data_IF_678220327637
#
_entry.id   IF_678220327637
#
_cell.length_a   1.000
_cell.length_b   1.000
_cell.length_c   1.000
_cell.angle_alpha   90.00
_cell.angle_beta   90.00
_cell.angle_gamma   90.00
#
_symmetry.space_group_name_H-M   'P 1'
#
loop_
_entity.id
_entity.type
_entity.pdbx_description
1 polymer ?
#
# COMPACT_ATOMS: atom_id res chain seq x y z
N UNK A 1 -12.91 -3.97 -12.31
CA UNK A 1 -11.50 -3.68 -11.36
C UNK A 1 -10.56 -3.62 -12.35
N UNK A 2 -9.93 -2.76 -13.03
CA UNK A 2 -8.48 -2.79 -13.82
C UNK A 2 -7.55 -2.02 -13.10
N UNK A 3 -6.35 -2.83 -13.16
CA UNK A 3 -5.26 -1.96 -12.80
C UNK A 3 -4.32 -1.91 -13.85
N UNK A 4 -3.61 -0.45 -14.14
CA UNK A 4 -2.85 0.15 -14.69
C UNK A 4 -1.03 0.30 -13.94
N UNK A 5 -0.47 -0.28 -14.50
CA UNK A 5 1.09 0.44 -14.22
C UNK A 5 1.81 0.90 -15.93
N UNK A 6 2.84 1.63 -15.11
CA UNK A 6 3.69 2.46 -16.21
C UNK A 6 4.37 1.26 -17.67
N UNK A 7 4.42 1.41 -18.35
CA UNK A 7 5.12 0.59 -19.30
C UNK A 7 7.13 1.22 -18.60
N UNK A 8 7.45 -0.48 -19.03
CA UNK A 8 8.75 0.15 -18.58
C UNK A 8 9.16 -0.23 -17.01
N UNK A 9 8.50 0.05 -15.89
CA UNK A 9 8.42 -0.04 -14.64
C UNK A 9 7.63 -1.46 -14.33
N UNK A 10 6.96 -2.02 -15.21
CA UNK A 10 6.36 -3.04 -14.94
C UNK A 10 6.95 -5.03 -13.94
N UNK A 11 8.51 -4.80 -14.30
CA UNK A 11 9.33 -5.75 -13.56
C UNK A 11 9.78 -5.43 -12.55
N UNK A 12 9.51 -3.90 -11.52
CA UNK A 12 10.19 -3.48 -10.91
C UNK A 12 9.72 -4.18 -9.60
N UNK A 13 10.53 -4.15 -8.34
CA UNK A 13 10.00 -5.06 -6.99
C UNK A 13 9.35 -4.37 -6.16
N UNK A 14 9.13 -2.89 -6.42
CA UNK A 14 7.64 -2.20 -5.94
C UNK A 14 7.56 -1.09 -6.81
N UNK A 15 6.47 -0.97 -7.61
CA UNK A 15 5.82 -0.62 -9.01
C UNK A 15 4.84 0.17 -8.32
N UNK A 16 4.90 1.65 -8.54
CA UNK A 16 3.37 2.42 -8.22
C UNK A 16 2.29 1.82 -9.90
N UNK A 17 1.09 2.00 -9.47
CA UNK A 17 -0.54 1.56 -10.07
C UNK A 17 -1.09 2.15 -9.57
N UNK A 18 -2.32 2.04 -10.72
CA UNK A 18 -3.87 3.03 -10.57
C UNK A 18 -4.51 1.65 -10.22
N UNK A 19 -5.17 1.77 -9.34
CA UNK A 19 -6.29 0.72 -9.02
C UNK A 19 -7.72 1.26 -9.84
N UNK A 20 -8.40 1.13 -10.57
CA UNK A 20 -9.64 1.52 -11.11
C UNK A 20 -11.04 1.11 -11.21
N UNK A 21 -12.04 1.49 -10.04
CA UNK A 21 -12.92 1.07 -9.89
C UNK A 21 -14.07 1.21 -10.00
N UNK A 22 -14.98 0.75 -11.09
CA UNK A 22 -15.84 1.58 -11.31
C UNK A 22 -17.35 0.36 -11.22
N UNK A 23 -18.93 1.07 -10.54
CA UNK A 23 -19.90 0.26 -11.04
C UNK A 23 -20.65 0.59 -12.43
N UNK A 24 -21.61 -0.47 -13.21
CA UNK A 24 -22.10 -0.31 -13.92
C UNK A 24 -23.65 -0.11 -13.97
N UNK A 25 -24.14 -0.48 -12.66
CA UNK A 25 -25.20 0.25 -12.13
C UNK A 25 -25.26 0.87 -11.60
N UNK A 26 -24.43 1.87 -11.35
CA UNK A 26 -24.15 3.61 -10.75
C UNK A 26 -24.61 3.05 -8.70
N UNK A 27 -24.24 2.36 -8.25
CA UNK A 27 -24.52 1.99 -7.31
C UNK A 27 -23.07 2.92 -6.21
N UNK A 28 -22.43 2.82 -6.99
CA UNK A 28 -21.03 3.36 -6.28
C UNK A 28 -20.42 4.34 -7.75
N UNK A 29 -19.53 5.66 -7.11
CA UNK A 29 -18.95 6.42 -8.39
C UNK A 29 -17.77 5.74 -8.88
N UNK A 30 -17.23 5.94 -9.74
CA UNK A 30 -16.05 5.87 -10.32
C UNK A 30 -14.75 6.41 -9.19
N UNK A 31 -14.22 5.27 -9.05
CA UNK A 31 -12.90 5.46 -8.12
C UNK A 31 -11.69 5.34 -9.23
N UNK A 32 -10.47 6.00 -8.61
CA UNK A 32 -8.67 5.92 -9.07
C UNK A 32 -8.03 5.63 -7.49
N UNK A 33 -7.48 5.09 -7.70
CA UNK A 33 -6.85 4.31 -6.39
C UNK A 33 -5.68 4.54 -6.61
N UNK A 34 -4.71 5.31 -6.24
CA UNK A 34 -3.01 5.21 -6.77
C UNK A 34 -2.60 3.47 -4.89
N UNK A 35 -1.35 3.36 -6.22
CA UNK A 35 -0.96 1.93 -4.65
C UNK A 35 0.33 1.78 -5.30
N UNK A 36 0.62 0.58 -4.64
CA UNK A 36 2.20 0.02 -4.67
C UNK A 36 2.23 -1.14 -5.05
N UNK A 37 2.45 -2.00 -6.28
CA UNK A 37 2.58 -3.09 -6.77
C UNK A 37 3.68 -3.74 -5.82
N UNK A 38 4.05 -4.80 -5.00
CA UNK A 38 5.28 -5.62 -4.80
C UNK A 38 5.06 -6.90 -5.65
N UNK A 39 5.90 -7.06 -6.28
CA UNK A 39 5.96 -8.50 -7.39
C UNK A 39 6.44 -9.36 -6.00
N UNK A 40 7.46 -9.27 -5.28
CA UNK A 40 7.60 -10.77 -4.25
C UNK A 40 6.43 -11.16 -4.12
N UNK A 41 5.39 -10.39 -3.48
CA UNK A 41 4.41 -10.77 -2.49
C UNK A 41 3.08 -11.00 -3.30
N UNK A 42 3.00 -10.70 -4.63
CA UNK A 42 1.88 -10.26 -5.16
C UNK A 42 0.67 -9.58 -4.76
N UNK A 43 1.14 -9.06 -3.71
CA UNK A 43 0.30 -7.73 -2.75
C UNK A 43 0.19 -6.64 -3.86
N UNK A 44 -1.27 -6.14 -3.63
CA UNK A 44 -1.40 -4.78 -3.97
C UNK A 44 -1.62 -4.00 -2.84
N UNK A 45 -0.13 -3.66 -2.64
CA UNK A 45 -0.38 -2.43 -1.40
C UNK A 45 -0.97 -1.05 -1.87
N UNK A 46 -2.81 -0.96 -1.41
CA UNK A 46 -3.64 0.32 -1.64
C UNK A 46 -2.95 1.36 -0.69
N UNK A 47 -2.98 2.82 -0.99
CA UNK A 47 -2.69 3.50 -0.01
C UNK A 47 -3.86 3.94 0.00
N UNK A 48 -4.76 3.91 1.07
CA UNK A 48 -5.94 4.16 1.65
C UNK A 48 -6.41 4.60 2.81
N UNK A 49 -6.35 5.98 3.75
CA UNK A 49 -7.97 5.78 3.85
C UNK A 49 -8.18 7.53 3.63
N UNK A 50 -6.93 8.51 2.48
CA UNK A 50 -7.29 9.73 2.42
C UNK A 50 -5.82 9.94 1.22
N UNK A 51 -4.85 9.32 1.04
CA UNK A 51 -3.80 9.86 0.39
C UNK A 51 -4.64 9.40 -1.13
N UNK A 52 -5.00 10.44 -2.02
CA UNK A 52 -5.03 10.57 -3.20
C UNK A 52 -5.84 9.63 -4.21
N UNK A 53 -6.56 8.92 -3.48
CA UNK A 53 -8.05 8.43 -3.86
C UNK A 53 -9.28 9.38 -4.59
N UNK A 54 -9.12 9.37 -6.18
CA UNK A 54 -9.80 9.84 -6.66
C UNK A 54 -11.43 9.47 -6.96
N UNK A 55 -12.68 10.08 -6.29
CA UNK A 55 -13.66 9.71 -6.71
C UNK A 55 -14.61 10.76 -7.68
N UNK A 56 -14.87 10.10 -8.91
CA UNK A 56 -15.78 10.47 -9.92
C UNK A 56 -17.24 10.11 -10.06
N UNK A 57 -18.42 11.37 -9.70
CA UNK A 57 -19.75 10.27 -9.71
C UNK A 57 -20.30 10.56 -11.02
N UNK A 58 -21.22 9.61 -11.47
CA UNK A 58 -21.55 9.14 -12.95
C UNK A 58 -22.76 10.05 -13.31
N UNK A 59 -22.78 11.48 -12.90
CA UNK A 59 -22.73 12.54 -13.28
C UNK A 59 -22.21 13.72 -13.12
N UNK A 60 -22.41 14.75 -14.16
CA UNK A 60 -22.05 16.10 -15.14
C UNK A 60 -21.36 15.91 -15.90
N UNK A 61 -19.85 16.70 -15.49
CA UNK A 61 -18.84 16.71 -16.00
C UNK A 61 -17.60 15.92 -16.09
N UNK A 62 -18.21 14.18 -16.30
CA UNK A 62 -17.53 13.11 -16.19
C UNK A 62 -16.22 12.92 -16.53
N UNK A 63 -16.15 13.41 -18.05
CA UNK A 63 -14.94 13.62 -18.88
C UNK A 63 -13.74 14.82 -18.20
N UNK A 64 -14.16 15.35 -17.67
CA UNK A 64 -13.25 16.77 -17.73
C UNK A 64 -12.75 16.66 -15.78
N UNK A 65 -13.69 15.47 -14.76
CA UNK A 65 -13.07 15.07 -13.52
C UNK A 65 -12.28 14.32 -13.82
N UNK A 66 -12.66 13.47 -14.40
CA UNK A 66 -11.15 11.95 -14.89
C UNK A 66 -10.25 12.31 -15.46
N UNK A 67 -10.41 13.12 -16.22
CA UNK A 67 -9.00 13.73 -16.87
C UNK A 67 -8.22 14.69 -15.66
N UNK A 68 -8.57 15.38 -14.46
CA UNK A 68 -8.19 16.52 -13.89
C UNK A 68 -7.72 15.57 -13.16
N UNK A 69 -8.68 13.69 -12.46
CA UNK A 69 -8.30 12.80 -11.77
C UNK A 69 -7.16 12.59 -11.60
N UNK A 70 -7.11 12.29 -13.43
CA UNK A 70 -5.58 11.39 -13.74
C UNK A 70 -4.62 12.28 -13.15
N UNK A 71 -4.26 13.71 -13.61
CA UNK A 71 -3.56 14.52 -13.10
C UNK A 71 -2.98 14.43 -11.62
N UNK A 72 -4.09 14.56 -11.23
CA UNK A 72 -3.61 14.57 -9.30
C UNK A 72 -3.12 13.13 -8.50
N UNK A 73 -3.55 12.36 -9.93
CA UNK A 73 -2.99 10.71 -9.01
C UNK A 73 -1.54 10.98 -9.60
N UNK A 74 -1.02 11.21 -10.45
CA UNK A 74 0.38 11.18 -10.70
C UNK A 74 1.38 12.34 -9.53
N UNK A 75 0.69 13.20 -9.29
CA UNK A 75 1.23 13.87 -8.20
C UNK A 75 1.21 13.13 -6.67
N UNK A 76 0.76 12.42 -6.47
CA UNK A 76 0.15 11.29 -5.63
C UNK A 76 1.30 10.32 -5.39
N UNK A 77 1.46 9.65 -6.42
CA UNK A 77 2.95 8.50 -7.02
C UNK A 77 4.19 9.06 -6.36
N UNK A 78 4.38 10.11 -6.53
CA UNK A 78 6.02 10.91 -6.35
C UNK A 78 5.63 10.77 -4.70
N UNK A 79 4.81 11.16 -4.52
CA UNK A 79 4.95 11.39 -2.48
C UNK A 79 4.93 10.07 -2.71
N UNK A 80 4.12 9.14 -2.97
CA UNK A 80 4.04 7.48 -1.90
C UNK A 80 5.54 6.99 -2.48
N UNK A 81 6.31 7.22 -3.35
CA UNK A 81 7.56 6.82 -3.68
C UNK A 81 8.52 7.62 -2.83
N UNK A 82 8.58 8.73 -2.48
CA UNK A 82 9.44 9.51 -1.40
C UNK A 82 9.19 8.75 -0.54
N UNK A 83 8.21 8.66 0.29
CA UNK A 83 7.87 8.23 1.57
C UNK A 83 8.39 6.70 1.52
N UNK A 84 8.00 5.83 0.56
CA UNK A 84 8.75 4.46 0.41
C UNK A 84 10.31 4.47 0.70
N UNK A 85 10.71 5.18 -0.38
CA UNK A 85 12.41 5.01 0.17
C UNK A 85 12.98 6.18 1.04
N UNK A 86 12.13 6.81 2.07
CA UNK A 86 12.51 7.45 3.11
C UNK A 86 12.52 6.31 3.88
N UNK A 87 11.17 5.08 4.33
CA UNK A 87 11.42 4.39 5.39
C UNK A 87 12.52 3.27 4.83
N UNK A 88 13.28 3.02 3.61
CA UNK A 88 14.36 2.07 3.24
C UNK A 88 15.12 3.04 3.56
N UNK A 89 16.10 4.07 4.18
CA UNK A 89 16.70 4.69 4.93
C UNK A 89 16.56 4.31 6.06
N UNK A 90 15.71 4.20 6.83
CA UNK A 90 15.72 3.83 8.46
C UNK A 90 15.49 2.26 8.55
N UNK A 91 16.93 2.36 9.20
CA UNK A 91 17.44 0.83 9.54
C UNK A 91 17.00 0.74 11.17
N UNK A 92 16.22 -0.45 11.04
CA UNK A 92 15.58 -1.16 12.49
C UNK A 92 16.66 -2.28 12.87
N UNK A 93 17.27 -1.94 14.32
CA UNK A 93 17.87 -3.47 15.30
C UNK A 93 16.76 -4.38 15.27
N UNK A 94 17.05 -5.46 16.20
CA UNK A 94 16.23 -6.37 16.63
C UNK A 94 14.64 -5.88 17.36
N UNK A 95 15.31 -5.59 18.45
CA UNK A 95 14.40 -4.76 19.47
C UNK A 95 13.62 -3.78 18.67
N UNK A 96 13.66 -3.10 17.68
CA UNK A 96 12.99 -1.69 17.19
C UNK A 96 11.91 -2.47 16.46
N UNK A 97 12.33 -3.96 15.56
CA UNK A 97 11.35 -4.39 14.77
C UNK A 97 10.30 -5.37 15.80
N UNK A 98 10.95 -5.99 16.97
CA UNK A 98 9.90 -6.37 17.80
C UNK A 98 8.95 -5.45 18.15
N UNK A 99 9.43 -4.71 18.43
CA UNK A 99 8.50 -3.26 19.36
C UNK A 99 7.59 -2.42 18.24
N UNK A 100 8.70 -2.57 16.89
CA UNK A 100 7.37 -2.14 15.77
C UNK A 100 6.17 -3.59 15.49
N UNK A 101 6.48 -4.61 15.67
CA UNK A 101 5.54 -5.89 15.42
C UNK A 101 4.51 -6.06 16.54
N UNK A 102 4.58 -5.51 17.72
CA UNK A 102 3.83 -5.55 19.25
C UNK A 102 3.00 -4.49 19.07
N UNK A 103 3.40 -2.85 18.56
CA UNK A 103 2.35 -2.41 18.25
C UNK A 103 1.76 -1.87 17.11
N UNK A 104 2.01 -2.65 16.00
CA UNK A 104 1.31 -3.17 15.19
C UNK A 104 0.23 -4.40 15.36
N UNK A 105 0.44 -5.71 15.93
CA UNK A 105 -0.57 -5.71 16.95
C UNK A 105 -1.71 -5.45 17.87
N UNK A 106 -1.05 -4.29 18.62
CA UNK A 106 -1.60 -3.34 19.72
C UNK A 106 -2.55 -2.81 18.53
N UNK A 107 -2.07 -1.77 17.99
CA UNK A 107 -3.30 -1.25 16.59
C UNK A 107 -4.21 -1.91 16.10
N UNK A 108 -3.91 -3.21 15.64
CA UNK A 108 -5.44 -4.08 14.92
C UNK A 108 -6.54 -5.22 16.26
N UNK A 109 -5.75 -5.27 17.02
CA UNK A 109 -6.29 -6.35 17.98
C UNK A 109 -7.09 -5.59 19.43
N UNK A 110 -6.35 -4.43 19.71
CA UNK A 110 -6.83 -3.72 20.97
C UNK A 110 -5.98 -4.27 22.10
N UNK A 111 -6.35 -5.39 22.29
CA UNK A 111 -6.05 -6.29 23.34
C UNK A 111 -4.89 -7.52 23.10
N UNK A 112 -4.15 -7.74 24.27
CA UNK A 112 -3.18 -9.08 23.76
C UNK A 112 -3.86 -9.99 23.91
N UNK A 113 -4.96 -10.38 24.54
CA UNK A 113 -5.91 -11.58 24.76
C UNK A 113 -6.46 -11.96 23.60
N UNK A 114 -6.87 -10.69 22.62
CA UNK A 114 -7.35 -11.46 21.32
C UNK A 114 -6.51 -11.52 20.03
N UNK A 115 -4.89 -11.31 20.37
CA UNK A 115 -4.46 -11.28 19.01
C UNK A 115 -3.59 -13.04 19.15
N UNK A 116 -3.93 -13.16 18.04
CA UNK A 116 -3.64 -14.86 17.82
C UNK A 116 -2.51 -14.70 17.05
N UNK A 117 -1.76 -14.25 16.93
CA UNK A 117 0.01 -13.99 16.53
C UNK A 117 0.69 -13.46 17.07
N UNK A 118 2.49 -13.66 17.71
CA UNK A 118 3.15 -13.02 18.35
C UNK A 118 4.06 -11.94 17.51
N UNK A 119 4.51 -10.80 17.71
CA UNK A 119 5.42 -9.89 17.30
C UNK A 119 6.54 -10.80 16.57
N UNK A 120 7.00 -12.12 16.90
CA UNK A 120 8.15 -12.51 16.64
C UNK A 120 7.42 -13.49 15.23
N UNK A 121 6.29 -13.66 14.90
CA UNK A 121 5.58 -14.53 13.99
C UNK A 121 5.57 -13.44 12.87
N UNK A 122 4.82 -12.30 13.41
CA UNK A 122 4.96 -11.22 12.70
C UNK A 122 6.12 -10.69 11.97
N UNK A 123 6.96 -10.41 12.35
CA UNK A 123 8.43 -9.83 11.97
C UNK A 123 9.13 -11.18 11.08
N UNK A 124 8.63 -12.24 11.34
CA UNK A 124 9.62 -13.46 10.64
C UNK A 124 9.95 -13.40 9.56
N UNK A 125 11.05 -13.03 8.39
CA UNK A 125 10.77 -13.07 6.77
C UNK A 125 10.06 -14.27 6.50
N UNK A 126 9.40 -14.50 5.62
CA UNK A 126 9.13 -15.93 4.94
C UNK A 126 9.82 -16.04 3.74
N UNK A 127 10.41 -15.07 3.05
CA UNK A 127 11.27 -15.13 1.97
C UNK A 127 12.93 -14.39 2.03
N UNK A 128 13.35 -14.44 1.29
CA UNK A 128 14.93 -14.05 0.96
C UNK A 128 14.80 -12.72 0.99
N UNK A 129 13.68 -11.96 0.36
CA UNK A 129 13.71 -10.18 -0.59
C UNK A 129 13.53 -9.42 0.67
N UNK A 130 13.03 -10.70 1.81
CA UNK A 130 12.06 -9.86 2.73
C UNK A 130 13.14 -9.69 4.15
N UNK A 131 14.61 -9.92 3.91
CA UNK A 131 15.50 -10.07 5.27
C UNK A 131 15.99 -8.77 5.72
N UNK A 132 15.65 -8.06 4.45
CA UNK A 132 16.07 -6.50 5.14
C UNK A 132 15.46 -6.14 5.88
N UNK A 133 16.46 -5.52 6.88
CA UNK A 133 15.80 -4.86 8.35
C UNK A 133 15.15 -3.55 8.11
N UNK A 134 15.58 -2.80 7.14
CA UNK A 134 14.73 -1.06 6.79
C UNK A 134 13.31 -1.47 7.29
N UNK A 135 12.66 -0.34 7.57
CA UNK A 135 11.33 0.05 8.00
C UNK A 135 10.67 -0.59 7.34
N UNK A 136 10.87 -0.04 6.06
CA UNK A 136 9.48 -0.16 5.04
C UNK A 136 9.82 -2.02 4.68
N UNK A 137 10.79 -2.60 4.79
CA UNK A 137 10.91 -4.17 4.65
C UNK A 137 10.09 -4.92 5.79
N UNK A 138 9.93 -4.25 7.23
CA UNK A 138 9.86 -4.84 8.38
C UNK A 138 8.33 -4.52 8.27
N UNK A 139 7.64 -3.40 7.71
CA UNK A 139 6.44 -3.39 7.26
C UNK A 139 5.65 -3.62 6.80
N UNK A 140 6.04 -4.61 5.30
CA UNK A 140 5.80 -5.08 4.79
C UNK A 140 5.35 -6.76 5.10
N UNK A 141 6.66 -7.34 6.31
CA UNK A 141 6.39 -8.50 6.52
C UNK A 141 5.47 -8.54 7.56
N UNK A 142 5.28 -7.55 8.66
CA UNK A 142 3.96 -7.21 9.47
C UNK A 142 3.10 -7.07 8.39
N UNK A 143 2.79 -6.87 7.97
CA UNK A 143 1.50 -6.47 7.13
C UNK A 143 1.18 -7.84 6.13
N UNK A 144 2.00 -8.63 5.80
CA UNK A 144 1.86 -10.17 5.16
C UNK A 144 1.73 -11.23 6.28
N UNK A 145 1.91 -11.28 7.70
CA UNK A 145 1.78 -11.64 8.44
C UNK A 145 0.63 -11.81 9.32
N UNK A 146 -0.16 -10.34 9.52
CA UNK A 146 -0.81 -10.33 10.57
C UNK A 146 -2.62 -10.39 10.23
#
# INVERSE_FOLDING_TARGET
>A
MLRLRREGNINGKDVPEIILLNSHDDSSSYQMIPGIFRFVCTNGLVCGNNFGEIRVPHKGDIVGQVIEGAYEVLGVFDKVTENMEAMKEIHLNSDEQHLFGRAALMARYEDENKTPVTPEQIITPRRWEDKQNDLWTTWQRVQENM
#
